data_IF_462516759115
#
_entry.id   IF_462516759115
#
_cell.length_a   1.000
_cell.length_b   1.000
_cell.length_c   1.000
_cell.angle_alpha   90.00
_cell.angle_beta   90.00
_cell.angle_gamma   90.00
#
_symmetry.space_group_name_H-M   'P 1'
#
loop_
_entity.id
_entity.type
_entity.pdbx_description
1 polymer ?
#
# COMPACT_ATOMS: atom_id res chain seq x y z
N UNK A 1 -17.53 42.95 -13.77
CA UNK A 1 -19.10 42.08 -13.13
C UNK A 1 -18.84 40.74 -14.85
N UNK A 2 -19.02 41.60 -16.28
CA UNK A 2 -18.47 40.84 -17.53
C UNK A 2 -17.81 39.01 -17.08
N UNK A 3 -16.41 39.23 -17.07
CA UNK A 3 -15.45 38.49 -16.84
C UNK A 3 -15.90 37.40 -15.84
N UNK A 4 -16.56 37.81 -13.98
CA UNK A 4 -16.59 37.38 -13.37
C UNK A 4 -17.59 35.99 -13.91
N UNK A 5 -18.89 36.67 -14.46
CA UNK A 5 -19.62 36.05 -14.95
C UNK A 5 -19.71 35.49 -16.39
N UNK A 6 -18.74 35.31 -16.68
CA UNK A 6 -18.02 33.94 -18.17
C UNK A 6 -17.68 32.90 -17.07
N UNK A 7 -16.65 33.43 -16.31
CA UNK A 7 -16.13 32.19 -15.34
C UNK A 7 -17.10 31.47 -14.76
N UNK A 8 -17.72 32.50 -14.23
CA UNK A 8 -19.19 31.35 -13.52
C UNK A 8 -19.61 30.49 -14.52
N UNK A 9 -20.06 30.49 -15.64
CA UNK A 9 -20.92 30.37 -16.45
C UNK A 9 -20.01 29.01 -16.72
N UNK A 10 -18.94 29.12 -17.29
CA UNK A 10 -17.71 28.00 -17.15
C UNK A 10 -17.70 26.98 -16.55
N UNK A 11 -18.21 27.83 -15.25
CA UNK A 11 -17.49 26.27 -14.26
C UNK A 11 -18.81 25.67 -13.98
N UNK A 12 -19.99 26.26 -14.23
CA UNK A 12 -21.25 25.32 -14.57
C UNK A 12 -21.59 24.37 -15.84
N UNK A 13 -21.18 25.36 -16.71
CA UNK A 13 -21.33 24.12 -17.89
C UNK A 13 -20.16 23.04 -17.83
N UNK A 14 -18.72 23.29 -17.18
CA UNK A 14 -18.02 22.18 -17.10
C UNK A 14 -18.64 21.40 -16.05
N UNK A 15 -19.21 21.38 -14.99
CA UNK A 15 -20.05 20.67 -14.01
C UNK A 15 -21.06 19.57 -14.42
N UNK A 16 -21.61 20.24 -15.81
CA UNK A 16 -22.90 20.06 -16.20
C UNK A 16 -22.68 18.45 -17.04
N UNK A 17 -20.72 18.88 -18.49
CA UNK A 17 -20.34 18.13 -19.11
C UNK A 17 -19.61 17.40 -18.49
N UNK A 18 -18.75 17.29 -17.15
CA UNK A 18 -18.55 16.57 -16.53
C UNK A 18 -19.43 15.59 -16.00
N UNK A 19 -20.46 15.72 -15.73
CA UNK A 19 -21.63 15.21 -14.80
C UNK A 19 -21.87 14.14 -16.30
N UNK A 20 -22.28 14.89 -16.87
CA UNK A 20 -22.71 13.78 -18.39
C UNK A 20 -21.97 12.93 -18.84
N UNK A 21 -20.34 13.16 -18.86
CA UNK A 21 -19.42 12.19 -18.98
C UNK A 21 -19.17 10.95 -17.83
N UNK A 22 -19.59 11.40 -16.97
CA UNK A 22 -19.46 10.09 -15.96
C UNK A 22 -21.08 9.07 -15.70
N UNK A 23 -22.31 9.45 -16.57
CA UNK A 23 -23.56 9.16 -16.52
C UNK A 23 -22.96 7.38 -16.62
N UNK A 24 -23.57 6.68 -15.73
CA UNK A 24 -23.81 4.75 -16.14
C UNK A 24 -24.68 5.08 -15.13
N UNK A 25 -26.31 4.64 -15.97
CA UNK A 25 -27.63 4.11 -15.72
C UNK A 25 -27.54 2.60 -14.91
N UNK A 26 -27.15 2.74 -13.10
CA UNK A 26 -27.13 1.07 -12.82
C UNK A 26 -28.02 1.57 -11.88
N UNK A 27 -28.59 0.44 -11.81
CA UNK A 27 -29.36 0.39 -9.86
C UNK A 27 -28.22 -0.03 -9.15
N UNK A 28 -27.84 0.73 -8.00
CA UNK A 28 -26.66 0.62 -6.97
C UNK A 28 -26.39 2.02 -6.06
N UNK A 29 -25.26 2.21 -5.43
CA UNK A 29 -24.22 3.20 -5.19
C UNK A 29 -24.82 4.16 -6.59
N UNK A 30 -24.53 4.13 -7.59
CA UNK A 30 -24.03 4.94 -8.38
C UNK A 30 -25.62 6.15 -8.28
N UNK A 31 -26.47 5.23 -8.00
CA UNK A 31 -27.89 6.17 -8.18
C UNK A 31 -27.75 7.64 -7.20
N UNK A 32 -27.08 7.46 -6.12
CA UNK A 32 -27.44 8.41 -5.28
C UNK A 32 -26.51 9.57 -5.93
N UNK A 33 -25.26 9.31 -6.73
CA UNK A 33 -24.81 10.32 -7.76
C UNK A 33 -25.82 11.26 -7.93
N UNK A 34 -26.59 11.53 -8.71
CA UNK A 34 -27.64 12.00 -9.56
C UNK A 34 -28.18 13.03 -8.51
N UNK A 35 -29.20 12.41 -7.64
CA UNK A 35 -29.71 13.86 -6.65
C UNK A 35 -28.42 14.63 -6.03
N UNK A 36 -27.28 14.01 -5.67
CA UNK A 36 -25.98 15.04 -5.23
C UNK A 36 -25.77 16.05 -6.28
N UNK A 37 -25.48 15.55 -7.64
CA UNK A 37 -25.50 16.52 -8.39
C UNK A 37 -25.90 17.35 -8.58
N UNK A 38 -27.35 16.99 -8.78
CA UNK A 38 -28.64 17.77 -9.02
C UNK A 38 -28.93 19.22 -7.93
N UNK A 39 -28.92 18.43 -6.52
CA UNK A 39 -29.21 19.63 -5.59
C UNK A 39 -28.05 20.60 -4.99
N UNK A 40 -26.98 20.38 -5.76
CA UNK A 40 -25.60 21.09 -5.87
C UNK A 40 -26.02 21.81 -6.93
N UNK A 41 -25.94 21.62 -8.00
CA UNK A 41 -25.78 22.41 -9.99
C UNK A 41 -27.04 23.25 -9.41
N UNK A 42 -28.30 22.54 -9.08
CA UNK A 42 -29.46 23.44 -8.79
C UNK A 42 -29.16 24.74 -8.17
N UNK A 43 -28.78 24.16 -6.87
CA UNK A 43 -28.59 25.25 -6.13
C UNK A 43 -27.72 26.56 -6.26
N UNK A 44 -26.36 25.92 -7.22
CA UNK A 44 -25.16 26.56 -7.47
C UNK A 44 -26.17 27.86 -8.70
N UNK A 45 -26.85 27.23 -9.87
CA UNK A 45 -27.37 27.69 -10.73
C UNK A 45 -28.29 28.80 -10.13
N UNK A 46 -29.00 28.47 -8.88
CA UNK A 46 -29.86 29.96 -8.56
C UNK A 46 -29.18 30.82 -8.02
N UNK A 47 -28.47 30.41 -7.14
CA UNK A 47 -27.58 31.92 -6.01
C UNK A 47 -26.63 32.17 -7.11
N UNK A 48 -25.26 31.40 -7.34
CA UNK A 48 -24.42 32.16 -8.35
C UNK A 48 -25.08 33.03 -9.87
N UNK A 49 -25.82 32.02 -10.16
CA UNK A 49 -26.19 32.43 -11.24
C UNK A 49 -26.83 33.29 -11.87
N UNK A 50 -27.92 32.67 -11.09
CA UNK A 50 -29.73 33.68 -11.00
C UNK A 50 -29.57 34.82 -10.28
N UNK A 51 -29.48 34.68 -9.26
CA UNK A 51 -29.40 35.84 -8.32
C UNK A 51 -28.01 36.48 -8.38
N UNK A 52 -26.79 36.12 -8.51
CA UNK A 52 -25.83 37.00 -8.46
C UNK A 52 -25.22 37.84 -9.70
N UNK A 53 -25.04 36.68 -10.81
CA UNK A 53 -24.94 37.55 -11.96
C UNK A 53 -25.99 37.64 -13.03
N UNK A 54 -27.26 37.54 -12.93
CA UNK A 54 -28.44 37.88 -14.14
C UNK A 54 -28.89 39.21 -13.07
N UNK A 55 -29.31 38.47 -11.56
CA UNK A 55 -30.40 39.83 -11.04
C UNK A 55 -29.56 40.82 -10.26
N UNK A 56 -28.51 40.77 -10.58
CA UNK A 56 -26.76 41.23 -10.04
C UNK A 56 -26.86 41.92 -8.77
N UNK A 57 -27.44 41.05 -7.53
CA UNK A 57 -27.64 40.81 -6.25
C UNK A 57 -26.17 40.22 -5.57
N UNK A 58 -25.51 41.73 -5.00
CA UNK A 58 -24.29 41.29 -4.53
C UNK A 58 -24.07 40.46 -3.59
N UNK A 59 -25.33 40.57 -2.89
CA UNK A 59 -25.73 39.59 -1.26
C UNK A 59 -25.04 38.22 -1.36
N UNK A 60 -25.45 38.19 -2.66
CA UNK A 60 -24.69 36.44 -2.90
C UNK A 60 -23.78 35.73 -3.24
N UNK A 61 -22.29 37.33 -3.56
CA UNK A 61 -21.20 36.98 -3.51
C UNK A 61 -20.53 35.53 -2.90
N UNK A 62 -21.03 35.87 -1.57
CA UNK A 62 -19.83 34.92 -0.46
C UNK A 62 -20.60 33.68 -0.75
N UNK A 63 -21.88 33.29 -0.52
CA UNK A 63 -22.50 32.29 -1.42
C UNK A 63 -21.78 31.73 -2.60
N UNK A 64 -22.02 32.41 -3.61
CA UNK A 64 -21.57 32.31 -5.02
C UNK A 64 -20.07 31.50 -4.91
N UNK A 65 -19.22 32.10 -4.24
CA UNK A 65 -17.78 31.81 -3.50
C UNK A 65 -17.68 30.83 -2.85
N UNK A 66 -18.67 29.97 -1.91
CA UNK A 66 -18.62 28.90 -1.13
C UNK A 66 -19.15 27.89 -2.12
N UNK A 67 -19.86 27.94 -3.33
CA UNK A 67 -20.40 27.10 -4.18
C UNK A 67 -19.18 26.94 -5.17
N UNK A 68 -18.46 27.84 -5.40
CA UNK A 68 -16.70 27.21 -6.23
C UNK A 68 -15.97 26.81 -5.33
N UNK A 69 -15.94 27.11 -4.03
CA UNK A 69 -14.77 26.33 -3.46
C UNK A 69 -15.49 24.70 -2.94
N UNK A 70 -16.40 24.74 -2.82
CA UNK A 70 -17.09 23.18 -3.08
C UNK A 70 -16.83 22.16 -4.53
N UNK A 71 -17.15 23.00 -5.54
CA UNK A 71 -17.53 22.67 -6.64
C UNK A 71 -16.89 21.53 -7.10
N UNK A 72 -15.20 21.52 -7.23
CA UNK A 72 -14.57 20.45 -7.02
C UNK A 72 -14.55 19.35 -6.34
N UNK A 73 -14.81 18.88 -5.35
CA UNK A 73 -14.93 18.31 -3.68
C UNK A 73 -16.29 17.25 -4.61
N UNK A 74 -17.45 18.10 -4.54
CA UNK A 74 -18.31 17.42 -5.24
C UNK A 74 -18.57 16.67 -6.34
N UNK A 75 -17.79 17.30 -7.43
CA UNK A 75 -18.05 16.33 -8.64
C UNK A 75 -16.67 15.27 -7.84
N UNK A 76 -15.68 15.40 -7.50
CA UNK A 76 -14.85 14.15 -6.94
C UNK A 76 -15.86 13.07 -5.90
N UNK A 77 -16.56 13.53 -5.35
CA UNK A 77 -17.72 12.52 -4.08
C UNK A 77 -18.84 12.47 -5.77
N UNK A 78 -19.25 12.73 -6.48
CA UNK A 78 -20.26 12.40 -8.00
C UNK A 78 -19.13 11.08 -8.31
N UNK A 79 -17.99 12.02 -8.85
CA UNK A 79 -17.05 10.57 -9.63
C UNK A 79 -16.84 9.28 -8.46
N UNK A 80 -16.52 9.04 -7.55
CA UNK A 80 -16.31 7.84 -6.75
C UNK A 80 -18.25 7.32 -6.56
N UNK A 81 -18.65 8.07 -6.66
CA UNK A 81 -20.18 7.33 -5.93
C UNK A 81 -20.32 6.78 -7.54
N UNK A 82 -20.02 7.38 -9.03
CA UNK A 82 -20.01 6.49 -9.88
C UNK A 82 -19.35 4.98 -10.43
N UNK A 83 -17.83 4.99 -9.39
CA UNK A 83 -17.35 3.97 -10.16
C UNK A 83 -16.95 3.23 -8.60
N UNK A 84 -17.81 3.22 -7.75
CA UNK A 84 -18.43 2.54 -6.62
C UNK A 84 -18.99 1.55 -7.08
N UNK A 85 -19.73 0.83 -8.59
CA UNK A 85 -20.55 -0.40 -8.42
C UNK A 85 -19.16 -1.44 -9.35
N UNK A 86 -17.94 -0.95 -9.37
CA UNK A 86 -16.80 -1.70 -9.82
C UNK A 86 -16.89 -2.20 -11.44
N UNK A 87 -17.93 -1.95 -11.99
CA UNK A 87 -18.13 -1.89 -13.65
C UNK A 87 -16.78 -1.39 -14.11
N UNK A 88 -16.09 -1.72 -15.32
CA UNK A 88 -15.17 -1.77 -16.20
C UNK A 88 -15.78 -0.29 -16.93
N UNK A 89 -14.95 0.84 -16.46
CA UNK A 89 -14.71 1.99 -17.55
C UNK A 89 -13.67 2.08 -18.56
N UNK A 90 -14.08 2.57 -19.99
CA UNK A 90 -13.49 2.78 -21.10
C UNK A 90 -11.83 3.67 -19.95
N UNK A 91 -10.69 3.67 -20.57
CA UNK A 91 -10.07 4.27 -19.90
C UNK A 91 -9.93 5.61 -20.23
N UNK A 92 -10.09 5.70 -21.48
CA UNK A 92 -10.35 7.17 -22.58
C UNK A 92 -11.44 8.19 -21.76
N UNK A 93 -12.44 7.46 -20.85
CA UNK A 93 -13.52 8.07 -20.68
C UNK A 93 -13.13 8.37 -19.37
N UNK A 94 -12.34 8.19 -18.41
CA UNK A 94 -11.82 8.14 -17.05
C UNK A 94 -10.74 9.31 -17.25
N UNK A 95 -10.04 9.10 -18.80
CA UNK A 95 -8.87 9.86 -18.40
C UNK A 95 -9.66 11.45 -18.73
N UNK A 96 -10.59 11.66 -19.38
CA UNK A 96 -11.41 12.87 -20.25
C UNK A 96 -11.77 13.33 -18.68
N UNK A 97 -12.86 12.58 -18.25
CA UNK A 97 -13.39 13.22 -17.23
C UNK A 97 -12.57 13.72 -15.55
N UNK A 98 -11.44 12.60 -15.63
CA UNK A 98 -9.97 13.36 -14.81
C UNK A 98 -9.70 14.77 -15.43
N UNK A 99 -9.35 15.00 -16.20
CA UNK A 99 -8.88 15.94 -16.65
C UNK A 99 -10.11 17.18 -16.69
N UNK A 100 -11.15 16.94 -17.18
CA UNK A 100 -12.10 17.63 -16.77
C UNK A 100 -12.15 18.17 -15.46
N UNK A 101 -12.14 17.26 -15.00
CA UNK A 101 -12.10 17.55 -12.93
C UNK A 101 -10.83 18.92 -12.67
N UNK A 102 -9.77 18.26 -13.46
CA UNK A 102 -8.99 19.35 -13.09
C UNK A 102 -8.90 21.01 -13.94
N UNK A 103 -9.82 20.70 -15.07
CA UNK A 103 -9.62 21.95 -15.86
C UNK A 103 -10.66 23.03 -15.04
N UNK A 104 -11.93 21.78 -14.02
CA UNK A 104 -12.64 22.46 -13.44
C UNK A 104 -12.41 23.26 -11.79
N UNK A 105 -11.63 22.25 -11.42
CA UNK A 105 -10.64 22.74 -10.59
C UNK A 105 -9.71 24.11 -11.04
N UNK A 106 -8.73 24.15 -12.00
CA UNK A 106 -8.13 25.61 -12.09
C UNK A 106 -9.05 26.41 -12.28
N UNK A 107 -10.30 26.17 -12.67
CA UNK A 107 -11.34 27.73 -13.91
C UNK A 107 -11.88 27.88 -12.34
N UNK A 108 -12.50 27.01 -11.32
CA UNK A 108 -12.59 27.67 -9.84
C UNK A 108 -11.60 28.57 -9.40
N UNK A 109 -10.63 27.98 -9.22
CA UNK A 109 -9.57 28.96 -8.59
C UNK A 109 -9.37 30.22 -9.09
N UNK A 110 -9.37 30.61 -10.65
CA UNK A 110 -9.48 31.58 -11.22
C UNK A 110 -10.81 32.53 -11.00
N UNK A 111 -11.81 31.88 -10.93
CA UNK A 111 -13.30 32.24 -10.62
C UNK A 111 -12.81 32.60 -9.52
N UNK A 112 -12.38 32.66 -8.06
CA UNK A 112 -11.95 32.88 -6.69
C UNK A 112 -10.98 33.94 -6.94
N UNK A 113 -10.17 33.87 -7.44
CA UNK A 113 -9.26 34.93 -7.45
C UNK A 113 -9.87 36.21 -8.08
N UNK A 114 -10.32 36.22 -9.08
CA UNK A 114 -11.13 37.06 -9.43
C UNK A 114 -12.48 37.64 -8.67
N UNK A 115 -12.97 36.84 -7.80
CA UNK A 115 -13.90 37.17 -6.95
C UNK A 115 -13.81 37.62 -5.38
N UNK A 116 -12.23 37.86 -5.32
CA UNK A 116 -11.89 38.00 -3.98
C UNK A 116 -12.04 39.77 -3.98
N UNK A 117 -12.62 40.06 -2.00
CA UNK A 117 -12.68 41.48 -2.15
C UNK A 117 -12.47 42.48 -2.97
N UNK A 118 -10.81 42.68 -2.89
CA UNK A 118 -10.31 43.79 -3.43
C UNK A 118 -10.39 44.13 -5.01
N UNK A 119 -10.91 42.86 -5.45
CA UNK A 119 -11.21 42.82 -6.85
C UNK A 119 -12.25 43.19 -7.47
N UNK A 120 -13.43 43.32 -6.70
CA UNK A 120 -14.98 43.34 -7.10
C UNK A 120 -14.97 44.13 -7.56
N UNK A 121 -15.66 44.99 -8.59
CA UNK A 121 -16.25 46.43 -8.63
C UNK A 121 -17.21 47.03 -8.10
N UNK A 122 -17.14 46.67 -7.00
CA UNK A 122 -18.87 47.23 -6.29
C UNK A 122 -18.69 46.52 -4.49
N UNK A 123 -19.46 46.99 -3.81
CA UNK A 123 -18.71 47.10 -2.38
C UNK A 123 -19.30 46.01 -1.93
N UNK A 124 -18.36 45.22 -0.86
CA UNK A 124 -18.92 43.77 -0.85
C UNK A 124 -20.09 44.46 0.87
N UNK A 125 -21.16 43.35 0.55
CA UNK A 125 -21.86 43.77 1.81
C UNK A 125 -21.52 43.27 3.00
N UNK A 126 -21.43 43.69 3.76
CA UNK A 126 -21.10 43.41 4.87
C UNK A 126 -22.13 42.18 5.44
N UNK A 127 -21.24 41.55 6.74
CA UNK A 127 -21.66 40.42 6.65
C UNK A 127 -22.60 40.51 8.34
N UNK A 128 -23.92 40.05 7.99
CA UNK A 128 -24.76 40.19 9.10
C UNK A 128 -24.32 39.96 10.47
N UNK A 129 -24.14 40.68 11.45
CA UNK A 129 -24.15 40.75 12.78
C UNK A 129 -25.53 39.89 13.32
N UNK A 130 -24.94 39.02 13.37
CA UNK A 130 -25.71 38.45 14.36
C UNK A 130 -25.54 38.29 15.91
N UNK A 131 -26.31 38.49 17.05
CA UNK A 131 -26.21 38.80 18.86
C UNK A 131 -26.95 37.60 19.14
N UNK A 132 -26.89 37.19 21.06
CA UNK A 132 -27.09 36.29 21.37
C UNK A 132 -26.86 34.44 20.87
N UNK A 133 -27.44 33.75 20.85
CA UNK A 133 -27.52 32.87 20.76
C UNK A 133 -27.80 32.26 18.83
N UNK A 134 -28.02 33.42 18.27
CA UNK A 134 -27.92 33.10 16.91
C UNK A 134 -26.21 33.51 17.02
N UNK A 135 -25.74 34.07 17.18
CA UNK A 135 -24.14 34.38 17.18
C UNK A 135 -23.46 33.58 17.01
N UNK A 136 -23.86 32.51 18.83
CA UNK A 136 -23.07 30.86 18.77
C UNK A 136 -23.32 29.98 17.53
N UNK A 137 -24.75 29.86 16.88
CA UNK A 137 -24.71 29.27 16.09
C UNK A 137 -23.99 29.64 14.78
N UNK A 138 -24.15 30.55 14.13
CA UNK A 138 -23.22 31.10 13.24
C UNK A 138 -21.76 30.95 13.14
N UNK A 139 -21.24 31.37 14.35
CA UNK A 139 -20.14 30.91 14.44
C UNK A 139 -19.38 29.67 14.67
N UNK A 140 -20.04 28.56 15.24
CA UNK A 140 -20.08 27.06 15.02
C UNK A 140 -20.24 26.58 13.46
N UNK A 141 -21.35 27.16 12.38
CA UNK A 141 -21.00 26.94 11.35
C UNK A 141 -19.80 27.21 10.76
N UNK A 142 -19.61 28.31 10.94
CA UNK A 142 -18.19 29.10 9.98
C UNK A 142 -16.91 28.21 10.93
N UNK A 143 -16.68 27.93 11.98
CA UNK A 143 -16.05 26.80 12.11
C UNK A 143 -16.04 24.73 11.53
N UNK A 144 -17.26 24.89 11.28
CA UNK A 144 -18.32 23.20 10.76
C UNK A 144 -17.28 23.82 9.06
N UNK A 145 -17.68 25.10 8.88
CA UNK A 145 -17.36 24.73 7.02
C UNK A 145 -15.75 24.81 6.62
N UNK A 146 -14.86 25.84 7.82
CA UNK A 146 -13.65 25.63 7.83
C UNK A 146 -13.21 24.25 8.12
N UNK A 147 -13.78 23.50 9.11
CA UNK A 147 -12.89 22.40 9.29
C UNK A 147 -13.42 21.27 8.10
N UNK A 148 -14.60 21.12 7.62
CA UNK A 148 -14.88 20.32 6.50
C UNK A 148 -13.73 20.84 5.35
N UNK A 149 -14.05 22.17 4.98
CA UNK A 149 -12.83 22.11 4.24
C UNK A 149 -11.67 21.60 4.09
N UNK A 150 -10.89 21.89 5.89
CA UNK A 150 -9.82 21.26 5.63
C UNK A 150 -9.48 20.06 5.79
N UNK A 151 -10.64 19.15 5.79
CA UNK A 151 -10.75 17.51 5.48
C UNK A 151 -10.54 17.54 4.11
N UNK A 152 -11.60 18.02 2.66
CA UNK A 152 -11.19 17.91 1.87
C UNK A 152 -9.89 18.10 1.35
N UNK A 153 -9.54 19.05 1.62
CA UNK A 153 -7.92 19.31 1.59
C UNK A 153 -7.17 18.51 2.69
N UNK A 154 -7.08 17.91 3.31
CA UNK A 154 -6.12 16.81 3.44
C UNK A 154 -6.63 15.62 2.77
N UNK A 155 -7.75 15.41 2.47
CA UNK A 155 -7.69 13.99 1.51
C UNK A 155 -6.80 13.76 0.41
N UNK A 156 -7.35 15.38 0.02
CA UNK A 156 -6.52 15.24 -1.45
C UNK A 156 -4.65 15.03 -1.45
N UNK A 157 -4.35 15.76 -0.04
CA UNK A 157 -3.09 16.04 0.42
C UNK A 157 -2.48 14.20 -0.12
N UNK A 158 -3.25 13.66 0.79
CA UNK A 158 -2.77 12.39 1.13
C UNK A 158 -2.83 11.63 0.45
N UNK A 159 -3.99 11.88 -0.93
CA UNK A 159 -4.34 10.94 -2.06
C UNK A 159 -3.26 11.06 -3.34
N UNK A 160 -2.26 12.52 -3.48
CA UNK A 160 -1.68 12.98 -4.72
C UNK A 160 -0.45 13.22 -3.68
N UNK A 161 0.16 13.35 -2.87
CA UNK A 161 1.00 14.20 -2.47
C UNK A 161 2.04 13.61 -1.13
N UNK A 162 1.59 13.67 -0.02
CA UNK A 162 2.84 12.74 1.57
C UNK A 162 0.78 11.75 1.93
N UNK A 163 1.61 11.04 2.36
CA UNK A 163 0.85 10.15 3.07
C UNK A 163 1.75 9.50 4.20
N UNK A 164 1.22 9.53 5.70
CA UNK A 164 1.43 9.50 6.60
C UNK A 164 1.50 7.52 6.88
N UNK A 165 2.44 6.54 7.09
CA UNK A 165 2.10 5.27 7.74
C UNK A 165 2.85 4.87 8.82
N UNK A 166 2.61 4.25 9.75
CA UNK A 166 3.23 3.28 11.07
C UNK A 166 3.79 2.17 10.40
N UNK A 167 4.97 1.73 11.41
CA UNK A 167 5.38 0.40 10.99
C UNK A 167 4.87 -0.36 11.44
N UNK A 168 4.12 -1.18 10.98
CA UNK A 168 3.22 -2.80 12.17
C UNK A 168 4.20 -3.64 11.97
N UNK A 169 5.51 -3.86 11.36
CA UNK A 169 6.11 -4.86 11.55
C UNK A 169 7.90 -4.48 11.26
N UNK A 170 8.60 -6.18 12.09
CA UNK A 170 9.76 -5.70 12.02
C UNK A 170 10.50 -6.18 10.49
N UNK A 171 9.45 -6.33 9.60
CA UNK A 171 10.33 -6.57 8.32
C UNK A 171 11.28 -5.59 7.46
N UNK A 172 11.44 -4.57 8.55
CA UNK A 172 12.54 -3.60 8.04
C UNK A 172 13.33 -3.04 9.04
N UNK A 173 13.78 -4.21 9.72
CA UNK A 173 14.66 -3.68 10.76
C UNK A 173 16.07 -4.31 10.09
N UNK A 174 17.05 -2.86 10.71
CA UNK A 174 16.98 -2.44 11.55
C UNK A 174 16.95 -1.16 11.42
N UNK A 175 16.77 -0.84 9.83
CA UNK A 175 16.19 0.60 9.21
C UNK A 175 14.79 1.50 9.32
N UNK A 176 13.81 0.49 10.09
CA UNK A 176 12.53 0.67 10.55
C UNK A 176 12.42 0.03 11.77
N UNK A 177 11.80 0.29 13.12
CA UNK A 177 11.15 -0.46 13.96
C UNK A 177 10.19 0.07 13.80
N UNK A 178 9.74 -1.14 14.95
CA UNK A 178 7.97 -1.22 15.10
C UNK A 178 7.53 0.29 15.60
N UNK A 179 6.44 0.68 15.49
CA UNK A 179 5.57 2.05 15.52
C UNK A 179 6.36 3.26 14.84
N UNK A 180 7.46 3.22 14.31
CA UNK A 180 7.89 4.10 13.43
C UNK A 180 6.93 4.60 12.66
N UNK A 181 6.89 6.00 12.23
CA UNK A 181 6.19 6.51 11.60
C UNK A 181 6.68 7.22 10.38
N UNK A 182 6.50 6.66 9.80
CA UNK A 182 7.30 7.56 8.18
C UNK A 182 6.41 8.18 6.96
N UNK A 183 7.03 9.12 6.77
CA UNK A 183 6.20 10.11 5.35
C UNK A 183 6.73 9.36 4.03
N UNK A 184 5.76 9.16 3.39
CA UNK A 184 5.74 8.38 1.77
C UNK A 184 5.15 10.07 0.95
N UNK A 185 6.32 10.04 0.36
CA UNK A 185 6.13 10.69 -0.73
C UNK A 185 5.45 10.19 -2.20
N UNK A 186 4.10 10.57 -2.56
CA UNK A 186 3.43 10.00 -3.49
C UNK A 186 3.89 10.69 -4.71
N UNK A 187 4.39 11.85 -5.27
CA UNK A 187 3.92 12.49 -6.60
C UNK A 187 5.15 12.17 -7.29
N UNK A 188 6.26 11.56 -6.85
CA UNK A 188 7.11 11.71 -7.91
C UNK A 188 7.00 9.96 -8.44
N UNK A 189 5.95 9.33 -7.67
CA UNK A 189 6.13 8.00 -7.83
C UNK A 189 4.53 8.33 -9.26
N UNK A 190 3.90 9.12 -9.75
CA UNK A 190 3.18 9.40 -10.52
C UNK A 190 1.87 8.53 -9.47
N UNK A 191 0.68 9.16 -8.73
CA UNK A 191 0.20 8.75 -8.06
C UNK A 191 -0.94 8.43 -9.09
N UNK A 192 -2.13 7.31 -8.70
CA UNK A 192 -3.41 7.04 -9.27
C UNK A 192 -4.44 7.37 -9.00
N UNK A 193 -5.29 8.35 -9.62
CA UNK A 193 -6.28 8.64 -9.28
C UNK A 193 -7.47 7.67 -9.24
N UNK A 194 -7.67 7.61 -7.59
CA UNK A 194 -8.40 6.45 -6.98
C UNK A 194 -9.75 5.91 -7.86
N UNK A 195 -9.71 4.66 -7.84
CA UNK A 195 -10.76 4.00 -8.50
C UNK A 195 -10.39 4.12 -9.74
N UNK A 196 -9.61 4.75 -10.37
CA UNK A 196 -9.29 4.70 -11.96
C UNK A 196 -7.60 4.01 -11.89
N UNK A 197 -7.43 3.53 -13.53
CA UNK A 197 -6.00 3.53 -13.92
C UNK A 197 -5.13 4.71 -14.23
N UNK A 198 -5.71 5.66 -13.97
CA UNK A 198 -5.18 6.87 -14.75
C UNK A 198 -4.17 7.39 -13.46
N UNK A 199 -3.10 7.36 -13.72
CA UNK A 199 -1.59 7.63 -13.18
C UNK A 199 -1.46 9.13 -13.13
N UNK A 200 -1.11 10.14 -12.84
CA UNK A 200 0.15 10.70 -13.00
C UNK A 200 1.07 10.57 -13.62
N UNK A 201 1.64 11.29 -14.44
CA UNK A 201 3.21 10.87 -15.31
C UNK A 201 4.25 10.90 -14.26
N UNK A 202 4.92 9.63 -14.06
CA UNK A 202 5.80 9.68 -13.12
C UNK A 202 7.51 10.23 -13.49
N UNK A 203 7.47 10.87 -12.43
CA UNK A 203 8.57 11.78 -12.55
C UNK A 203 9.71 11.00 -12.28
N UNK A 204 9.93 9.88 -11.31
CA UNK A 204 11.09 9.65 -10.85
C UNK A 204 10.89 8.02 -11.11
N UNK A 205 12.22 6.89 -11.44
CA UNK A 205 11.88 5.53 -11.57
C UNK A 205 12.76 5.27 -9.70
N UNK A 206 11.79 4.09 -9.99
CA UNK A 206 12.43 3.41 -8.35
C UNK A 206 14.28 3.29 -8.94
N UNK A 207 14.73 3.31 -8.06
CA UNK A 207 16.51 2.47 -8.27
C UNK A 207 16.33 1.64 -7.10
N UNK A 208 17.60 0.91 -7.17
CA UNK A 208 18.08 -0.36 -6.13
C UNK A 208 18.27 0.64 -4.39
N UNK A 209 18.05 0.18 -3.45
CA UNK A 209 18.00 0.76 -2.54
C UNK A 209 17.20 1.78 -2.06
N UNK A 210 16.00 2.10 -3.16
CA UNK A 210 14.59 2.61 -2.89
C UNK A 210 13.67 2.53 -1.72
N UNK A 211 13.16 2.75 -0.90
CA UNK A 211 12.13 2.05 0.15
C UNK A 211 11.36 2.56 -0.35
N UNK A 212 10.22 1.64 -0.92
CA UNK A 212 8.81 2.02 -1.71
C UNK A 212 7.79 1.04 -0.59
N UNK A 213 6.18 1.90 -0.77
CA UNK A 213 5.12 1.22 -0.20
C UNK A 213 4.46 0.99 -1.43
N UNK A 214 3.53 -0.10 -1.74
CA UNK A 214 3.14 -1.18 -2.77
C UNK A 214 1.85 -1.54 -1.99
N UNK A 215 0.66 -1.68 -2.63
CA UNK A 215 -0.31 -2.54 -2.09
C UNK A 215 0.23 -3.99 -2.25
N UNK A 216 -0.12 -4.73 -1.20
CA UNK A 216 -0.02 -6.32 -0.81
C UNK A 216 -0.70 -7.14 -2.85
N UNK A 217 0.26 -7.94 -3.00
CA UNK A 217 -0.02 -8.72 -4.27
C UNK A 217 -0.94 -9.61 -3.85
N UNK A 218 -1.37 -10.05 -2.86
CA UNK A 218 -2.47 -11.08 -2.31
C UNK A 218 -3.30 -10.78 -1.76
N UNK A 219 -4.18 -9.64 -2.14
CA UNK A 219 -5.20 -8.97 -1.61
C UNK A 219 -6.30 -9.02 -3.16
N UNK A 220 -7.28 -8.97 -2.73
CA UNK A 220 -8.12 -8.79 -3.75
C UNK A 220 -8.11 -7.59 -4.34
N UNK A 221 -7.77 -7.05 -5.41
CA UNK A 221 -7.55 -6.17 -6.20
C UNK A 221 -8.90 -5.71 -7.28
N UNK A 222 -9.82 -6.54 -6.67
CA UNK A 222 -11.27 -6.01 -7.22
C UNK A 222 -11.24 -4.33 -7.16
N UNK A 223 -12.26 -3.48 -8.12
CA UNK A 223 -12.90 -1.93 -7.62
C UNK A 223 -13.36 -2.30 -6.34
N UNK A 224 -14.05 -3.10 -5.85
CA UNK A 224 -15.09 -3.07 -4.82
C UNK A 224 -13.98 -3.70 -3.50
N UNK A 225 -13.03 -3.69 -4.00
CA UNK A 225 -12.24 -3.86 -2.94
C UNK A 225 -10.83 -2.54 -2.22
N UNK A 226 -11.25 -1.91 -3.24
CA UNK A 226 -10.65 -0.47 -3.69
C UNK A 226 -11.26 0.42 -2.68
N UNK A 227 -12.85 0.41 -3.41
CA UNK A 227 -13.83 0.87 -2.89
C UNK A 227 -14.29 0.81 -1.00
N UNK A 228 -13.92 -0.11 -0.79
CA UNK A 228 -13.91 -0.66 0.92
C UNK A 228 -12.66 -0.02 1.63
N UNK A 229 -11.46 -0.22 0.65
CA UNK A 229 -10.20 0.12 1.00
C UNK A 229 -10.16 1.71 1.64
N UNK A 230 -10.62 2.11 0.55
CA UNK A 230 -10.80 4.01 0.48
C UNK A 230 -12.02 4.44 1.63
N UNK A 231 -13.42 3.92 1.50
CA UNK A 231 -14.35 4.34 2.34
C UNK A 231 -13.71 3.58 3.53
N UNK A 232 -12.71 2.53 4.20
CA UNK A 232 -12.19 2.29 5.47
C UNK A 232 -11.48 3.40 5.71
N UNK A 233 -10.28 3.90 4.87
CA UNK A 233 -9.35 4.85 5.11
C UNK A 233 -10.36 6.11 5.44
N UNK A 234 -11.37 6.64 4.83
CA UNK A 234 -12.14 7.85 4.95
C UNK A 234 -12.68 7.63 6.53
N UNK A 235 -13.31 6.46 6.82
CA UNK A 235 -13.74 6.39 8.28
C UNK A 235 -12.77 6.13 9.28
N UNK A 236 -12.08 5.88 8.88
CA UNK A 236 -10.34 5.82 10.01
C UNK A 236 -10.16 6.92 10.19
N UNK A 237 -10.20 7.98 9.27
CA UNK A 237 -9.57 9.32 9.26
C UNK A 237 -11.10 10.16 9.89
N UNK A 238 -12.15 10.05 9.58
CA UNK A 238 -13.11 10.81 9.75
C UNK A 238 -13.51 10.28 11.98
N UNK A 239 -13.11 9.24 11.75
CA UNK A 239 -13.06 8.45 13.27
C UNK A 239 -11.77 8.88 14.34
N UNK A 240 -10.65 9.59 14.01
CA UNK A 240 -9.61 9.95 14.83
C UNK A 240 -8.85 8.39 14.82
N UNK A 241 -8.49 7.31 13.89
CA UNK A 241 -7.64 6.06 14.22
C UNK A 241 -8.86 5.13 14.75
N UNK A 242 -10.09 5.33 15.40
CA UNK A 242 -10.73 4.81 16.80
C UNK A 242 -11.21 3.21 15.69
N UNK A 243 -11.64 3.45 14.64
CA UNK A 243 -12.44 2.44 13.71
C UNK A 243 -11.51 1.95 13.07
N UNK A 244 -11.45 0.67 12.82
CA UNK A 244 -10.46 0.29 11.63
C UNK A 244 -11.18 -0.89 10.59
N UNK A 245 -12.31 -0.89 9.45
CA UNK A 245 -12.50 -1.32 8.92
C UNK A 245 -12.01 -2.32 7.80
N UNK A 246 -10.56 -2.12 7.51
CA UNK A 246 -9.48 -3.26 7.17
C UNK A 246 -9.77 -4.21 7.78
N UNK A 247 -10.36 -5.02 7.89
CA UNK A 247 -10.30 -6.72 8.37
C UNK A 247 -10.39 -7.85 7.08
N UNK A 248 -9.58 -8.62 7.09
CA UNK A 248 -10.17 -9.93 6.63
C UNK A 248 -11.44 -10.64 7.25
N UNK A 249 -11.14 -11.68 6.43
CA UNK A 249 -12.39 -12.53 6.81
C UNK A 249 -12.39 -12.98 8.32
N UNK A 250 -11.60 -13.36 8.22
CA UNK A 250 -11.11 -14.03 9.67
C UNK A 250 -10.77 -13.30 10.97
N UNK A 251 -11.04 -11.85 10.59
CA UNK A 251 -11.53 -10.85 11.75
C UNK A 251 -9.83 -9.93 12.04
N UNK A 252 -8.82 -10.42 11.53
CA UNK A 252 -7.61 -9.56 11.41
C UNK A 252 -7.24 -8.32 10.48
N UNK A 253 -6.60 -8.03 10.87
CA UNK A 253 -6.23 -6.79 10.09
C UNK A 253 -4.92 -6.88 9.41
N UNK A 254 -5.82 -6.38 7.78
CA UNK A 254 -5.19 -6.73 6.52
C UNK A 254 -3.81 -5.82 6.70
N UNK A 255 -2.49 -6.69 6.58
CA UNK A 255 -1.67 -5.85 6.01
C UNK A 255 -0.98 -5.24 4.86
N UNK A 256 -1.84 -4.08 4.68
CA UNK A 256 -1.97 -3.45 3.28
C UNK A 256 -2.06 -1.73 3.89
N UNK A 257 -0.89 -1.25 3.81
CA UNK A 257 0.27 -0.96 2.53
C UNK A 257 1.55 -1.75 3.01
N UNK A 258 2.17 -2.73 2.00
CA UNK A 258 3.45 -3.62 2.07
C UNK A 258 4.20 -2.07 2.12
N UNK A 259 5.82 -1.81 2.81
CA UNK A 259 6.34 -1.41 3.26
C UNK A 259 7.91 -2.46 3.12
N UNK A 260 8.56 -1.90 1.93
CA UNK A 260 9.64 -2.77 1.41
C UNK A 260 10.62 -2.14 0.70
N UNK A 261 11.67 -2.77 0.47
CA UNK A 261 13.11 -2.18 -0.20
C UNK A 261 13.43 -3.33 -1.78
N UNK A 262 13.47 -2.01 -2.42
CA UNK A 262 13.84 -2.48 -4.07
C UNK A 262 15.13 -2.90 -4.03
N UNK A 263 15.07 -4.29 -4.43
CA UNK A 263 16.73 -5.47 -4.89
C UNK A 263 16.68 -5.85 -5.27
N UNK A 264 15.92 -5.28 -6.97
CA UNK A 264 15.90 -5.80 -8.24
C UNK A 264 15.17 -4.74 -9.03
N UNK A 265 15.81 -4.40 -9.80
CA UNK A 265 15.63 -3.28 -11.44
C UNK A 265 15.15 -4.16 -12.18
N UNK A 266 14.32 -3.70 -13.42
CA UNK A 266 13.83 -4.26 -14.58
C UNK A 266 15.01 -4.87 -15.30
N UNK A 267 15.30 -6.37 -16.00
CA UNK A 267 16.54 -7.17 -16.73
C UNK A 267 17.27 -7.46 -15.65
N UNK A 268 17.14 -7.57 -14.50
CA UNK A 268 18.37 -8.39 -13.86
C UNK A 268 17.62 -9.55 -13.28
N UNK A 269 18.28 -11.29 -13.16
CA UNK A 269 17.75 -11.59 -12.36
C UNK A 269 18.41 -11.99 -10.86
N UNK A 270 17.59 -12.40 -9.71
CA UNK A 270 18.42 -12.08 -8.67
C UNK A 270 18.60 -13.85 -8.31
N UNK A 271 19.76 -13.83 -6.96
CA UNK A 271 19.54 -14.99 -6.66
C UNK A 271 20.29 -15.20 -5.09
N UNK A 272 19.56 -15.55 -3.94
CA UNK A 272 20.14 -14.99 -2.97
C UNK A 272 20.47 -16.64 -2.36
N UNK A 273 21.89 -16.40 -1.68
CA UNK A 273 22.67 -17.58 -1.61
C UNK A 273 23.34 -17.13 0.17
N UNK A 274 23.01 -18.01 1.05
CA UNK A 274 23.62 -17.80 2.48
C UNK A 274 23.48 -16.70 3.04
N UNK A 275 22.08 -16.03 2.45
CA UNK A 275 22.03 -13.92 2.94
C UNK A 275 22.90 -13.40 2.31
N UNK A 276 23.43 -13.64 0.78
CA UNK A 276 23.96 -12.77 -0.12
C UNK A 276 23.10 -12.82 -0.96
N UNK A 277 22.58 -11.52 -1.64
CA UNK A 277 21.98 -10.61 -2.75
C UNK A 277 23.07 -11.28 -4.47
N UNK A 278 22.86 -12.18 -5.20
CA UNK A 278 23.65 -11.88 -6.37
C UNK A 278 22.45 -11.30 -7.64
N UNK A 279 23.10 -10.78 -8.34
CA UNK A 279 22.93 -10.44 -9.48
C UNK A 279 23.31 -10.83 -10.90
N UNK A 280 22.65 -10.94 -11.97
CA UNK A 280 22.79 -10.83 -13.16
C UNK A 280 21.89 -10.62 -14.50
N UNK A 281 22.67 -10.01 -15.33
CA UNK A 281 21.90 -9.13 -16.50
C UNK A 281 22.32 -10.08 -17.60
N UNK A 282 21.56 -9.44 -18.66
CA UNK A 282 21.42 -10.20 -19.97
C UNK A 282 22.91 -9.56 -20.88
N UNK A 283 23.64 -8.40 -19.95
CA UNK A 283 24.87 -8.56 -20.66
C UNK A 283 26.14 -9.02 -20.17
N UNK A 284 25.72 -9.42 -18.31
CA UNK A 284 26.80 -10.12 -17.70
C UNK A 284 25.91 -11.57 -16.81
N UNK A 285 26.42 -12.61 -18.07
CA UNK A 285 25.56 -14.01 -17.72
C UNK A 285 26.03 -14.61 -16.23
N UNK A 286 26.85 -13.92 -15.70
CA UNK A 286 27.82 -14.59 -14.66
C UNK A 286 26.90 -13.76 -12.81
N UNK A 287 27.04 -14.73 -12.49
CA UNK A 287 26.06 -13.55 -10.72
C UNK A 287 27.22 -13.22 -9.92
N UNK A 288 26.70 -12.11 -9.81
CA UNK A 288 27.94 -11.28 -9.33
C UNK A 288 27.23 -10.44 -7.75
N UNK A 289 27.85 -10.50 -6.58
CA UNK A 289 27.27 -10.30 -5.60
C UNK A 289 27.19 -8.68 -5.62
N UNK A 290 25.65 -8.58 -5.20
CA UNK A 290 25.04 -7.00 -4.75
C UNK A 290 25.67 -6.37 -3.99
N UNK A 291 26.97 -5.63 -3.77
CA UNK A 291 27.34 -5.04 -2.73
C UNK A 291 26.43 -3.84 -1.81
N UNK A 292 25.71 -3.65 -2.70
CA UNK A 292 24.81 -1.82 -2.18
C UNK A 292 23.33 -3.16 -1.12
N UNK A 293 23.44 -4.33 -1.43
CA UNK A 293 22.63 -4.62 -0.28
C UNK A 293 23.44 -4.91 0.81
N UNK A 294 24.72 -5.80 0.89
CA UNK A 294 25.12 -5.71 2.21
C UNK A 294 25.08 -4.36 3.36
N UNK A 295 24.87 -3.21 2.69
CA UNK A 295 24.37 -2.01 3.31
C UNK A 295 23.65 -1.77 4.25
N UNK A 296 22.87 -2.86 4.34
CA UNK A 296 20.95 -3.13 5.10
C UNK A 296 20.46 -3.97 5.23
N UNK A 297 20.82 -5.39 4.22
CA UNK A 297 20.21 -6.20 4.69
C UNK A 297 20.50 -6.98 5.77
N UNK A 298 19.90 -6.83 6.66
CA UNK A 298 19.67 -8.11 7.76
C UNK A 298 19.01 -8.90 8.14
N UNK A 299 19.66 -10.14 8.01
CA UNK A 299 18.99 -11.64 7.88
C UNK A 299 18.95 -12.23 9.56
N UNK A 300 20.03 -11.66 10.54
CA UNK A 300 19.76 -12.43 11.78
C UNK A 300 19.61 -11.05 12.69
N UNK A 301 18.06 -11.06 13.30
CA UNK A 301 17.95 -10.28 14.12
C UNK A 301 18.80 -10.57 15.70
N UNK A 302 19.48 -11.79 15.59
CA UNK A 302 19.79 -11.84 17.14
C UNK A 302 21.43 -11.64 16.74
N UNK A 303 22.04 -10.98 15.58
CA UNK A 303 23.55 -10.44 15.93
C UNK A 303 22.75 -8.52 15.68
N UNK A 304 21.80 -8.43 16.17
CA UNK A 304 21.88 -6.53 16.43
C UNK A 304 22.25 -6.47 17.91
N UNK A 305 22.74 -5.69 18.00
CA UNK A 305 22.75 -4.20 19.12
C UNK A 305 21.76 -4.74 20.18
N UNK A 306 21.78 -5.09 21.62
CA UNK A 306 20.76 -5.16 22.26
C UNK A 306 20.13 -4.04 22.96
N UNK A 307 20.47 -2.68 21.91
CA UNK A 307 19.62 -1.31 22.23
C UNK A 307 18.74 -1.32 21.46
N UNK A 308 18.98 -2.45 20.05
CA UNK A 308 17.80 -2.23 19.31
C UNK A 308 16.98 -3.44 19.53
N UNK A 309 17.44 -4.60 19.88
CA UNK A 309 16.39 -5.89 19.87
C UNK A 309 15.53 -5.57 21.43
N UNK A 310 15.61 -4.79 22.16
CA UNK A 310 14.39 -3.96 23.05
C UNK A 310 13.02 -3.46 22.14
N UNK A 311 13.36 -2.95 21.44
CA UNK A 311 12.29 -2.69 20.39
C UNK A 311 11.82 -3.68 19.20
N UNK A 312 12.50 -4.87 19.20
CA UNK A 312 11.87 -6.17 18.44
C UNK A 312 10.80 -6.74 19.14
N UNK A 313 9.86 -7.08 18.49
CA UNK A 313 8.60 -7.73 19.70
C UNK A 313 8.78 -9.21 19.11
N UNK A 314 9.38 -9.36 17.38
CA UNK A 314 9.24 -10.84 17.30
C UNK A 314 10.61 -11.37 17.00
N UNK A 315 11.00 -12.48 17.67
CA UNK A 315 11.95 -12.76 16.68
C UNK A 315 11.87 -14.33 16.14
N UNK A 316 11.68 -14.87 14.95
CA UNK A 316 10.88 -16.12 14.78
C UNK A 316 12.10 -17.45 14.78
N UNK A 317 13.39 -17.34 15.07
CA UNK A 317 14.49 -18.51 15.29
C UNK A 317 15.42 -18.18 16.02
N UNK A 318 15.56 -18.79 17.08
CA UNK A 318 16.53 -18.43 18.10
C UNK A 318 17.73 -18.48 18.02
N UNK A 319 19.24 -18.01 18.50
CA UNK A 319 20.17 -17.94 17.85
C UNK A 319 20.82 -19.48 17.71
N UNK A 320 20.81 -20.29 18.52
CA UNK A 320 20.97 -21.42 18.55
C UNK A 320 20.27 -22.03 17.63
N UNK A 321 19.04 -22.16 17.13
CA UNK A 321 18.65 -23.41 16.41
C UNK A 321 18.85 -21.89 15.00
N UNK A 322 19.40 -21.03 14.35
CA UNK A 322 20.44 -20.23 13.96
C UNK A 322 21.22 -20.64 12.87
N UNK A 323 22.49 -21.36 14.77
CA UNK A 323 23.70 -21.85 14.45
C UNK A 323 23.79 -22.78 14.04
N UNK A 324 22.58 -23.94 14.25
CA UNK A 324 22.67 -25.24 13.76
C UNK A 324 22.20 -24.92 11.85
N UNK A 325 21.58 -24.27 11.81
CA UNK A 325 20.61 -24.31 10.65
C UNK A 325 22.05 -23.80 9.58
N UNK A 326 22.87 -22.66 9.96
CA UNK A 326 24.05 -22.01 9.21
C UNK A 326 25.17 -23.11 9.39
N UNK A 327 25.23 -24.22 10.63
CA UNK A 327 26.26 -25.34 10.64
C UNK A 327 25.75 -26.64 9.12
N UNK A 328 24.47 -26.50 9.76
CA UNK A 328 23.90 -27.62 8.35
C UNK A 328 24.06 -27.53 6.83
N UNK A 329 23.90 -26.17 6.58
CA UNK A 329 24.30 -25.52 5.50
C UNK A 329 25.73 -25.69 4.89
N UNK A 330 26.11 -25.33 5.76
CA UNK A 330 27.79 -25.33 5.98
C UNK A 330 28.72 -26.56 5.11
N UNK A 331 27.58 -27.86 6.18
CA UNK A 331 28.17 -28.98 6.28
C UNK A 331 27.53 -29.50 3.97
N UNK A 332 26.43 -28.95 4.04
CA UNK A 332 26.07 -29.05 2.69
C UNK A 332 26.71 -28.56 1.19
N UNK A 333 27.06 -27.55 1.57
CA UNK A 333 27.84 -26.33 1.10
C UNK A 333 29.75 -27.02 0.52
N UNK A 334 30.22 -28.04 1.87
CA UNK A 334 31.15 -28.73 2.17
C UNK A 334 30.99 -30.31 1.30
N UNK A 335 30.09 -30.22 1.17
CA UNK A 335 30.01 -31.69 1.08
C UNK A 335 30.02 -32.39 -0.45
N UNK A 336 31.38 -33.15 -0.44
CA UNK A 336 31.69 -33.93 -1.69
C UNK A 336 30.49 -35.12 -1.99
N UNK A 337 29.96 -35.17 -3.65
CA UNK A 337 28.88 -36.06 -3.57
C UNK A 337 29.88 -37.59 -3.73
N UNK A 338 30.60 -37.34 -4.21
CA UNK A 338 31.71 -38.88 -4.42
C UNK A 338 32.56 -39.51 -3.57
N UNK A 339 33.00 -37.94 -2.42
CA UNK A 339 33.50 -38.44 -1.22
C UNK A 339 31.76 -39.41 -0.36
N UNK A 340 30.88 -38.76 -0.70
CA UNK A 340 29.91 -38.83 0.63
C UNK A 340 29.23 -40.02 -0.39
N UNK A 341 29.30 -40.54 -1.90
CA UNK A 341 28.93 -42.01 -2.41
C UNK A 341 30.04 -43.41 -1.89
N UNK A 342 31.47 -42.79 -1.80
CA UNK A 342 32.50 -43.83 -1.22
C UNK A 342 31.93 -44.10 0.33
N UNK A 343 32.21 -43.08 1.29
CA UNK A 343 31.68 -43.02 2.41
C UNK A 343 30.30 -44.00 2.73
N UNK A 344 29.27 -43.82 1.81
CA UNK A 344 28.04 -44.99 2.07
C UNK A 344 28.16 -45.96 1.80
N UNK A 345 29.15 -45.89 0.59
CA UNK A 345 29.46 -47.73 0.34
C UNK A 345 30.37 -48.31 1.46
N UNK A 346 31.15 -47.84 1.79
CA UNK A 346 32.05 -48.15 3.03
C UNK A 346 31.02 -48.35 4.49
N UNK A 347 30.01 -47.51 4.46
CA UNK A 347 29.50 -47.56 5.93
C UNK A 347 28.34 -49.27 5.50
N UNK A 348 27.63 -49.48 3.72
CA UNK A 348 26.93 -50.19 3.82
C UNK A 348 27.71 -51.76 4.11
N UNK A 349 29.15 -51.93 2.95
CA UNK A 349 29.95 -52.76 3.04
C UNK A 349 30.44 -53.42 4.95
N UNK A 350 30.64 -52.25 5.35
CA UNK A 350 30.64 -52.30 7.01
C UNK A 350 29.42 -52.93 7.98
N UNK A 351 28.09 -52.42 7.23
CA UNK A 351 27.28 -53.26 7.81
C UNK A 351 27.11 -54.80 7.14
N UNK A 352 27.45 -55.00 6.43
CA UNK A 352 27.06 -56.52 5.80
C UNK A 352 28.13 -57.19 6.22
N UNK A 353 29.22 -56.96 6.77
CA UNK A 353 30.22 -57.58 7.31
C UNK A 353 29.77 -57.98 8.76
N UNK A 354 29.27 -56.79 9.23
CA UNK A 354 28.98 -57.19 11.03
C UNK A 354 27.52 -58.12 10.95
N UNK A 355 26.15 -57.95 9.72
CA UNK A 355 25.75 -59.01 9.57
C UNK A 355 26.19 -60.35 9.74
N UNK A 356 26.82 -60.40 8.68
CA UNK A 356 27.18 -61.46 8.19
C UNK A 356 28.39 -62.60 9.77
N UNK A 357 29.30 -61.54 10.26
CA UNK A 357 29.19 -62.33 11.72
C UNK A 357 28.55 -62.51 12.73
N UNK A 358 27.25 -61.32 12.82
CA UNK A 358 26.16 -61.63 14.05
C UNK A 358 25.61 -63.01 13.45
N UNK A 359 25.18 -63.42 11.94
CA UNK A 359 24.77 -64.56 11.13
C UNK A 359 25.26 -65.79 11.77
N UNK A 360 26.53 -65.77 11.73
CA UNK A 360 27.39 -66.78 11.99
C UNK A 360 27.05 -66.94 13.55
N UNK A 361 27.28 -66.12 14.17
CA UNK A 361 27.33 -65.99 15.86
C UNK A 361 26.30 -66.61 16.19
N UNK A 362 24.69 -66.41 15.58
CA UNK A 362 23.78 -66.87 15.87
C UNK A 362 23.16 -68.45 15.34
N UNK A 363 24.15 -68.91 14.29
CA UNK A 363 24.19 -70.21 14.16
C UNK A 363 24.69 -71.16 14.96
N UNK A 364 26.02 -70.77 15.40
CA UNK A 364 26.94 -71.12 16.64
C UNK A 364 26.78 -71.21 18.05
N UNK A 365 25.15 -70.91 18.45
CA UNK A 365 24.58 -70.56 19.67
C UNK A 365 25.63 -69.66 20.64
N UNK A 366 26.32 -68.84 20.05
CA UNK A 366 27.22 -68.15 20.96
C UNK A 366 26.40 -66.39 21.12
N UNK A 367 26.85 -65.82 22.60
CA UNK A 367 26.16 -64.72 23.15
C UNK A 367 26.53 -63.64 21.94
N UNK A 368 25.32 -63.52 20.62
CA UNK A 368 25.85 -62.77 19.87
C UNK A 368 25.93 -61.48 19.64
N UNK A 369 25.25 -60.49 21.16
CA UNK A 369 25.57 -59.40 21.99
C UNK A 369 27.04 -59.26 21.92
N UNK A 370 28.42 -59.79 22.35
CA UNK A 370 29.54 -59.44 22.10
C UNK A 370 30.12 -59.70 21.18
N UNK A 371 29.41 -59.73 20.08
CA UNK A 371 29.94 -59.57 18.59
C UNK A 371 30.18 -58.06 17.88
N UNK A 372 29.21 -57.40 18.59
CA UNK A 372 28.93 -55.92 18.08
C UNK A 372 30.09 -55.03 18.74
N UNK A 373 30.94 -54.30 18.60
CA UNK A 373 31.28 -53.50 19.10
C UNK A 373 30.50 -52.31 19.21
N UNK A 374 31.67 -51.41 20.13
CA UNK A 374 31.08 -49.65 20.01
C UNK A 374 31.24 -49.09 19.08
N UNK A 375 32.36 -49.46 18.00
CA UNK A 375 32.45 -48.43 17.12
C UNK A 375 31.50 -49.00 15.74
N UNK A 376 31.08 -50.16 15.97
CA UNK A 376 30.01 -50.92 15.12
C UNK A 376 28.50 -50.28 14.96
N UNK A 377 28.58 -49.54 16.39
CA UNK A 377 26.92 -49.61 16.80
C UNK A 377 26.67 -47.99 15.98
N UNK A 378 27.23 -47.69 14.92
CA UNK A 378 26.88 -46.04 14.11
C UNK A 378 26.37 -46.93 13.18
N UNK A 379 26.85 -47.47 12.27
CA UNK A 379 26.39 -48.22 11.52
C UNK A 379 24.72 -49.51 11.54
N UNK A 380 24.93 -50.50 12.68
CA UNK A 380 23.98 -51.07 13.05
C UNK A 380 22.57 -50.01 13.84
N UNK A 381 23.16 -48.88 13.98
CA UNK A 381 22.15 -47.62 14.33
C UNK A 381 21.21 -47.11 13.37
N UNK A 382 21.98 -47.05 12.50
CA UNK A 382 21.33 -46.48 11.00
C UNK A 382 20.80 -47.50 10.28
N UNK A 383 21.20 -49.14 9.88
CA UNK A 383 19.81 -49.72 9.34
C UNK A 383 18.94 -50.54 10.45
N UNK A 384 19.12 -49.97 11.48
CA UNK A 384 18.29 -50.96 11.94
C UNK A 384 16.50 -51.16 11.85
N UNK A 385 15.88 -50.74 11.14
CA UNK A 385 15.02 -50.18 10.68
C UNK A 385 14.68 -50.87 8.98
N UNK A 386 16.32 -51.18 8.26
CA UNK A 386 16.12 -51.73 7.12
C UNK A 386 17.27 -52.80 6.81
N UNK A 387 17.45 -53.71 7.08
CA UNK A 387 17.88 -55.06 7.42
C UNK A 387 18.21 -54.97 5.89
N UNK A 388 17.37 -55.09 4.72
CA UNK A 388 17.06 -55.63 3.32
C UNK A 388 18.16 -55.11 2.75
N UNK A 389 19.06 -53.40 3.08
CA UNK A 389 20.53 -53.32 2.56
C UNK A 389 21.77 -53.90 2.86
N UNK A 390 21.48 -55.05 3.70
CA UNK A 390 22.57 -56.07 4.32
C UNK A 390 22.52 -57.08 3.08
N UNK A 391 22.01 -57.69 2.52
CA UNK A 391 21.77 -58.26 1.88
C UNK A 391 22.50 -57.90 0.01
#
# INVERSE_FOLDING_TARGET
MKRIAVFLYANFILSIVFFIFNTSFSAGIPLLSLPVWLIFSAAFGYFAIYRFVIKNETKFVFTAVKFLEYLPFVMLIVFFLFRADGRETSFGRDLFTVILWVVTFIVSLVTLFFLKPKRLPFEVPERKKYTGAKWVLAEALDWLDAALQAVFIIILVNVFIIQLYMIPSESMVPQFLVKDRVVVFKTPAGPTFPLTEISLPRLRSYKRGDIVVFRNPHTDQSKKAEVKTFTSQLVFMLTLTTVNLNVDDAGKPISDPLVKRVTGVPGEQLVMVDGILYSRTKDNNTFTPVTADADWAEWNLNELPETLKKNIQDFPVSNEIYAAMTDIEKLRKELDIEQAKEEARNIVQSFSEIHKKVAAAKADSSDYKNTILPKDMFAVSLFSKHEDFAR
#
